data_IF_681368918298
#
_entry.id   IF_681368918298
#
_cell.length_a   1.000
_cell.length_b   1.000
_cell.length_c   1.000
_cell.angle_alpha   90.00
_cell.angle_beta   90.00
_cell.angle_gamma   90.00
#
_symmetry.space_group_name_H-M   'P 1'
#
loop_
_entity.id
_entity.type
_entity.pdbx_description
1 polymer ?
#
# COMPACT_ATOMS: atom_id res chain seq x y z
N UNK A 1 -14.26 18.03 0.18
CA UNK A 1 -13.91 16.74 0.57
C UNK A 1 -13.19 15.86 0.35
N UNK A 2 -11.97 15.78 0.96
CA UNK A 2 -10.84 14.90 0.10
C UNK A 2 -10.91 13.78 -0.03
N UNK A 3 -11.53 12.49 -1.31
CA UNK A 3 -11.53 11.94 -0.86
C UNK A 3 -10.61 10.84 -0.61
N UNK A 4 -10.36 10.01 0.38
CA UNK A 4 -9.54 9.27 0.39
C UNK A 4 -9.64 7.86 -0.59
N UNK A 5 -8.90 7.43 -1.19
CA UNK A 5 -8.69 6.85 -1.92
C UNK A 5 -7.39 5.61 -1.69
N UNK A 6 -7.82 4.11 -2.43
CA UNK A 6 -6.36 3.21 -1.86
C UNK A 6 -5.38 3.92 -2.98
N UNK A 7 -4.55 3.63 -2.22
CA UNK A 7 -2.92 4.20 -2.95
C UNK A 7 -2.45 3.41 -4.13
N UNK A 8 -3.34 2.18 -4.13
CA UNK A 8 -2.82 1.01 -5.03
C UNK A 8 -3.57 1.10 -6.28
N UNK A 9 -4.83 0.90 -6.26
CA UNK A 9 -5.55 1.36 -7.09
C UNK A 9 -6.46 2.12 -7.50
N UNK A 10 -6.86 3.09 -6.34
CA UNK A 10 -7.45 4.50 -6.39
C UNK A 10 -9.17 4.25 -6.54
N UNK A 11 -9.49 3.10 -5.94
CA UNK A 11 -10.93 3.10 -5.33
C UNK A 11 -11.31 4.03 -4.25
N UNK A 12 -12.59 4.14 -4.07
CA UNK A 12 -12.51 4.65 -3.07
C UNK A 12 -13.36 3.99 -1.38
N UNK A 13 -13.63 4.72 -0.76
CA UNK A 13 -13.99 3.85 0.19
C UNK A 13 -16.04 3.85 0.33
N UNK A 14 -16.42 4.67 -0.91
CA UNK A 14 -17.55 4.03 -1.27
C UNK A 14 -17.95 2.89 -1.52
N UNK A 15 -16.67 2.71 -2.44
CA UNK A 15 -16.50 1.08 -3.61
C UNK A 15 -16.58 0.12 -2.38
N UNK A 16 -15.26 0.21 -1.54
CA UNK A 16 -14.99 -0.58 -0.60
C UNK A 16 -14.19 -0.20 0.92
N UNK A 17 -14.22 -0.49 1.38
CA UNK A 17 -13.40 -0.50 3.16
C UNK A 17 -12.04 -0.03 2.79
N UNK A 18 -11.55 0.90 3.43
CA UNK A 18 -10.02 1.31 3.01
C UNK A 18 -9.41 1.22 4.63
N UNK A 19 -8.29 0.47 4.67
CA UNK A 19 -7.43 0.76 5.93
C UNK A 19 -6.19 1.75 5.73
N UNK A 20 -6.10 2.73 6.93
CA UNK A 20 -5.73 3.71 7.18
C UNK A 20 -4.17 3.09 7.23
N UNK A 21 -3.49 3.51 6.87
CA UNK A 21 -1.63 3.45 6.86
C UNK A 21 -1.18 4.98 7.80
N UNK A 22 -0.05 4.56 8.74
CA UNK A 22 0.54 6.07 9.19
C UNK A 22 1.75 5.53 9.10
N UNK A 23 2.39 6.50 8.10
CA UNK A 23 3.93 6.52 8.09
C UNK A 23 4.19 7.69 7.46
N UNK A 24 5.84 7.90 8.56
CA UNK A 24 6.39 9.06 8.39
C UNK A 24 5.35 10.42 8.79
N UNK A 25 4.39 10.41 9.53
CA UNK A 25 3.72 11.51 9.98
C UNK A 25 2.74 11.74 8.89
N UNK A 26 2.38 10.84 7.86
CA UNK A 26 1.48 11.44 6.63
C UNK A 26 0.36 9.83 7.08
N UNK A 27 -0.59 9.88 6.41
CA UNK A 27 -1.60 8.80 6.03
C UNK A 27 -2.04 8.72 4.65
N UNK A 28 -2.22 7.58 4.47
CA UNK A 28 -2.61 6.55 3.50
C UNK A 28 -3.65 5.71 3.78
N UNK A 29 -4.26 5.10 2.37
CA UNK A 29 -5.39 4.54 1.96
C UNK A 29 -5.00 3.53 1.78
N UNK A 30 -5.62 1.95 1.94
CA UNK A 30 -5.24 0.70 1.03
C UNK A 30 -6.72 -0.16 1.31
N UNK A 31 -6.94 -0.74 0.21
CA UNK A 31 -8.34 -1.14 0.49
C UNK A 31 -7.39 -3.07 0.74
N UNK A 32 -8.53 -3.80 1.32
CA UNK A 32 -8.01 -5.65 1.48
C UNK A 32 -7.64 -5.58 -0.06
N UNK A 33 -7.84 -5.76 -0.94
CA UNK A 33 -7.85 -6.60 -2.25
C UNK A 33 -6.01 -6.40 -2.51
N UNK A 34 -5.90 -4.87 -2.51
CA UNK A 34 -4.11 -4.28 -2.28
C UNK A 34 -3.45 -4.66 -1.48
N UNK A 35 -3.93 -4.63 -0.38
CA UNK A 35 -3.36 -5.25 1.24
C UNK A 35 -2.47 -6.73 1.17
N UNK A 36 -2.62 -7.25 0.66
CA UNK A 36 -1.50 -8.42 0.26
C UNK A 36 -0.67 -7.68 0.12
N UNK A 37 -0.77 -7.24 -1.22
CA UNK A 37 1.05 -6.44 -1.93
C UNK A 37 1.77 -5.80 -0.72
N UNK A 38 1.39 -5.29 0.38
CA UNK A 38 2.52 -4.71 1.11
C UNK A 38 3.11 -5.88 1.86
N UNK A 39 2.51 -7.18 1.88
CA UNK A 39 3.62 -8.03 2.65
C UNK A 39 4.22 -8.90 1.71
N UNK A 40 3.71 -8.93 0.57
CA UNK A 40 4.33 -10.26 -0.62
C UNK A 40 4.90 -9.39 -1.04
N UNK A 41 4.93 -8.01 -2.36
CA UNK A 41 5.46 -7.70 -3.02
C UNK A 41 5.65 -5.85 -2.68
N UNK A 42 6.03 -5.79 -1.90
CA UNK A 42 5.95 -4.12 -1.05
C UNK A 42 6.75 -3.17 -2.12
N UNK A 43 7.69 -3.90 -3.02
CA UNK A 43 8.88 -2.87 -3.64
C UNK A 43 7.89 -2.38 -4.79
N UNK A 44 6.64 -3.15 -5.16
CA UNK A 44 5.50 -2.20 -6.18
C UNK A 44 4.76 -1.41 -5.45
N UNK A 45 5.07 -0.83 -4.49
CA UNK A 45 4.26 0.06 -3.60
C UNK A 45 5.47 1.40 -3.03
N UNK A 46 6.95 1.20 -3.60
CA UNK A 46 7.47 2.18 -2.87
C UNK A 46 7.44 3.16 -3.60
N UNK A 47 7.28 3.81 -5.04
CA UNK A 47 6.74 5.04 -5.51
C UNK A 47 6.00 5.79 -5.20
N UNK A 48 4.85 4.92 -4.48
CA UNK A 48 3.31 5.38 -3.79
C UNK A 48 4.01 5.51 -2.46
N UNK A 49 5.13 5.16 -1.92
CA UNK A 49 4.89 5.70 -0.13
C UNK A 49 6.54 6.54 -0.24
N UNK A 50 7.01 7.49 -0.25
CA UNK A 50 7.72 8.25 -0.24
C UNK A 50 8.45 7.86 1.03
N UNK A 51 9.75 7.53 0.70
CA UNK A 51 10.48 7.57 2.26
C UNK A 51 10.35 5.81 2.37
N UNK A 52 9.66 4.97 1.60
CA UNK A 52 9.67 3.52 2.14
C UNK A 52 10.57 2.75 1.07
N UNK A 53 11.33 1.97 2.10
CA UNK A 53 13.12 1.38 1.45
C UNK A 53 12.01 0.18 2.30
N UNK A 54 11.50 -1.22 1.01
CA UNK A 54 11.36 -2.20 1.95
C UNK A 54 12.70 -2.90 1.62
N UNK A 55 13.14 -4.14 2.71
CA UNK A 55 14.39 -4.51 2.63
C UNK A 55 14.48 -5.40 1.05
N UNK A 56 15.80 -4.96 1.30
CA UNK A 56 16.03 -5.73 -0.23
C UNK A 56 16.42 -7.53 -0.24
N UNK A 57 16.02 -7.96 0.38
CA UNK A 57 16.02 -9.56 0.51
C UNK A 57 14.73 -9.95 -0.18
N UNK A 58 14.52 -10.45 -1.33
CA UNK A 58 13.42 -10.81 -1.94
C UNK A 58 14.05 -12.37 -1.13
N UNK A 59 13.06 -12.88 -0.18
CA UNK A 59 13.10 -14.57 0.00
C UNK A 59 13.73 -14.63 -1.78
N UNK A 60 14.74 -15.66 -1.61
CA UNK A 60 14.52 -16.42 -3.08
C UNK A 60 13.27 -17.11 -3.61
N UNK A 61 13.08 -16.85 -4.65
CA UNK A 61 11.45 -17.27 -5.23
C UNK A 61 11.51 -19.09 -4.94
N UNK A 62 10.88 -19.44 -4.00
CA UNK A 62 10.90 -20.58 -3.68
C UNK A 62 10.27 -21.39 -5.66
N UNK A 63 11.24 -22.19 -6.13
CA UNK A 63 11.14 -22.75 -7.09
C UNK A 63 9.94 -23.55 -7.34
#
# INVERSE_FOLDING_TARGET
MSKSTCLNCGTSDQDRPLVTLKFQGKEFYICPQCLPKLIHKPYELADKLPGFMPSENPAPDDP
#
